data_IF_941616662664
#
_entry.id   IF_941616662664
#
_cell.length_a   1.000
_cell.length_b   1.000
_cell.length_c   1.000
_cell.angle_alpha   90.00
_cell.angle_beta   90.00
_cell.angle_gamma   90.00
#
_symmetry.space_group_name_H-M   'P 1'
#
loop_
_entity.id
_entity.type
_entity.pdbx_description
1 polymer ?
#
# COMPACT_ATOMS: atom_id res chain seq x y z
N UNK A 1 -0.34 -29.55 44.70
CA UNK A 1 -0.54 -28.56 44.19
C UNK A 1 -0.20 -27.82 43.43
N UNK A 2 1.90 -28.34 43.26
CA UNK A 2 3.07 -28.07 42.47
C UNK A 2 2.68 -28.30 40.92
N UNK A 3 2.41 -29.49 40.86
CA UNK A 3 2.50 -30.14 39.30
C UNK A 3 1.51 -29.35 38.60
N UNK A 4 0.06 -28.42 38.47
CA UNK A 4 -0.69 -27.77 37.61
C UNK A 4 0.28 -26.70 37.56
N UNK A 5 0.69 -26.11 38.64
CA UNK A 5 1.69 -24.77 37.65
C UNK A 5 2.61 -24.88 37.22
N UNK A 6 3.22 -26.33 36.78
CA UNK A 6 4.28 -26.55 35.94
C UNK A 6 3.83 -26.82 34.32
N UNK A 7 2.65 -27.36 34.03
CA UNK A 7 2.02 -27.22 32.93
C UNK A 7 1.33 -26.30 32.72
N UNK A 8 1.44 -24.99 33.38
CA UNK A 8 0.63 -23.47 32.70
C UNK A 8 2.22 -22.90 32.37
N UNK A 9 3.15 -22.72 32.83
CA UNK A 9 4.64 -22.33 32.41
C UNK A 9 5.30 -22.87 31.06
N UNK A 10 4.94 -24.31 30.91
CA UNK A 10 5.05 -24.69 29.67
C UNK A 10 4.55 -24.68 28.80
N UNK A 11 3.00 -24.47 28.61
CA UNK A 11 2.10 -24.17 27.60
C UNK A 11 2.57 -23.12 27.26
N UNK A 12 2.73 -21.23 28.23
CA UNK A 12 3.00 -20.69 28.14
C UNK A 12 4.15 -20.18 26.91
N UNK A 13 5.31 -20.94 27.51
CA UNK A 13 6.97 -20.69 26.69
C UNK A 13 6.61 -21.58 25.59
N UNK A 14 5.51 -22.72 25.10
CA UNK A 14 5.73 -23.33 23.84
C UNK A 14 4.94 -21.76 23.48
N UNK A 15 3.38 -21.47 23.21
CA UNK A 15 2.77 -20.14 22.81
C UNK A 15 3.75 -18.85 22.85
N UNK A 16 4.65 -18.82 23.05
CA UNK A 16 6.00 -17.53 22.77
C UNK A 16 6.79 -18.01 22.05
N UNK A 17 6.97 -19.26 21.50
CA UNK A 17 8.03 -19.79 20.77
C UNK A 17 7.57 -19.95 19.40
N UNK A 18 6.45 -20.10 19.06
CA UNK A 18 5.27 -20.59 18.07
C UNK A 18 5.26 -18.94 17.68
N UNK A 19 4.68 -18.09 18.41
CA UNK A 19 4.49 -17.01 17.78
C UNK A 19 5.53 -16.16 17.39
N UNK A 20 6.85 -16.33 18.27
CA UNK A 20 8.25 -15.61 17.23
C UNK A 20 8.59 -16.10 15.95
N UNK A 21 8.22 -17.30 16.23
CA UNK A 21 8.66 -18.46 14.95
C UNK A 21 8.17 -17.64 13.42
N UNK A 22 6.39 -17.58 14.05
CA UNK A 22 5.70 -17.26 12.81
C UNK A 22 5.70 -15.98 12.50
N UNK A 23 6.25 -15.24 13.52
CA UNK A 23 6.71 -13.42 13.17
C UNK A 23 8.01 -13.30 12.15
N UNK A 24 8.59 -14.38 12.70
CA UNK A 24 9.84 -14.03 11.33
C UNK A 24 9.71 -15.10 10.16
N UNK A 25 8.82 -15.73 10.01
CA UNK A 25 8.26 -16.13 8.81
C UNK A 25 7.65 -15.35 7.94
N UNK A 26 6.99 -14.32 8.38
CA UNK A 26 5.81 -13.38 8.22
C UNK A 26 7.00 -11.89 7.77
N UNK A 27 8.02 -11.43 8.58
CA UNK A 27 9.29 -10.20 8.34
C UNK A 27 10.04 -11.43 7.03
N UNK A 28 10.42 -12.71 7.10
CA UNK A 28 11.18 -13.22 6.02
C UNK A 28 10.07 -12.84 4.37
N UNK A 29 8.80 -13.41 4.69
CA UNK A 29 7.56 -12.94 3.54
C UNK A 29 8.16 -11.38 3.08
N UNK A 30 7.62 -10.47 3.91
CA UNK A 30 7.84 -9.28 3.41
C UNK A 30 8.92 -8.76 2.61
N UNK A 31 9.86 -9.49 3.24
CA UNK A 31 11.11 -9.11 2.87
C UNK A 31 11.63 -9.37 1.46
N UNK A 32 10.95 -10.35 0.98
CA UNK A 32 11.10 -11.28 -0.28
C UNK A 32 10.39 -10.58 -1.21
N UNK A 33 9.57 -9.32 -0.89
CA UNK A 33 8.98 -8.10 -1.97
C UNK A 33 10.22 -7.26 -2.36
N UNK A 34 11.24 -7.14 -1.70
CA UNK A 34 12.44 -6.50 -2.21
C UNK A 34 13.05 -7.29 -3.13
N UNK A 35 13.48 -6.32 -4.07
CA UNK A 35 14.50 -6.46 -4.87
C UNK A 35 13.88 -5.71 -6.33
N UNK A 36 14.58 -6.44 -7.60
CA UNK A 36 14.62 -6.30 -8.90
C UNK A 36 13.73 -6.56 -9.37
N UNK A 37 12.27 -6.44 -9.81
CA UNK A 37 11.38 -7.26 -10.31
C UNK A 37 10.83 -6.37 -12.09
N UNK A 38 10.73 -7.62 -13.09
CA UNK A 38 9.78 -7.35 -14.02
C UNK A 38 8.45 -7.91 -13.44
N UNK A 39 7.79 -6.68 -13.87
CA UNK A 39 6.38 -6.62 -12.99
C UNK A 39 5.08 -6.27 -14.55
N UNK A 40 4.36 -6.80 -14.49
CA UNK A 40 2.81 -7.24 -15.32
C UNK A 40 1.99 -6.88 -14.74
N UNK A 41 1.23 -5.74 -14.84
CA UNK A 41 -0.21 -5.21 -14.10
C UNK A 41 -1.07 -5.98 -15.46
N UNK A 42 -2.24 -7.17 -15.29
CA UNK A 42 -3.48 -7.05 -15.79
C UNK A 42 -4.82 -6.62 -14.91
N UNK A 43 -5.60 -6.14 -15.73
CA UNK A 43 -7.40 -6.09 -14.85
C UNK A 43 -7.84 -5.99 -15.98
N UNK A 44 -9.00 -6.78 -15.87
CA UNK A 44 -10.63 -6.87 -16.39
C UNK A 44 -11.52 -6.71 -15.67
N UNK A 45 -12.77 -6.31 -15.76
CA UNK A 45 -13.88 -6.41 -15.11
C UNK A 45 -14.71 -7.49 -15.39
N UNK A 46 -15.20 -8.02 -14.42
CA UNK A 46 -15.44 -9.66 -14.47
C UNK A 46 -17.29 -9.68 -14.41
N UNK A 47 -17.67 -8.75 -13.47
CA UNK A 47 -19.10 -9.10 -13.46
C UNK A 47 -19.91 -7.34 -13.08
N UNK A 48 -20.07 -6.92 -14.12
CA UNK A 48 -20.92 -5.71 -13.95
C UNK A 48 -22.72 -5.78 -13.48
N UNK A 49 -22.68 -5.30 -11.66
CA UNK A 49 -23.71 -5.14 -11.32
C UNK A 49 -24.65 -4.30 -11.06
N UNK A 50 -24.38 -3.29 -11.91
CA UNK A 50 -25.50 -2.13 -12.27
C UNK A 50 -26.46 -2.24 -13.09
N UNK A 51 -28.15 -1.89 -12.62
CA UNK A 51 -29.29 -2.43 -13.99
C UNK A 51 -28.80 -0.91 -14.84
N UNK A 52 -27.82 0.08 -14.76
CA UNK A 52 -27.70 1.04 -15.46
C UNK A 52 -27.46 0.94 -16.86
N UNK A 53 -28.19 0.68 -18.00
CA UNK A 53 -27.96 0.72 -18.94
C UNK A 53 -26.79 1.33 -19.78
N UNK A 54 -26.36 2.48 -19.65
CA UNK A 54 -25.90 3.79 -20.06
C UNK A 54 -24.10 3.17 -19.22
N UNK A 55 -24.24 2.37 -18.45
CA UNK A 55 -23.11 1.89 -17.41
C UNK A 55 -21.84 1.36 -18.77
N UNK A 56 -20.46 1.81 -18.91
CA UNK A 56 -19.63 1.05 -20.06
C UNK A 56 -18.62 0.63 -19.24
N UNK A 57 -18.45 -0.72 -19.27
CA UNK A 57 -17.66 -1.67 -18.59
C UNK A 57 -16.02 -0.93 -19.05
N UNK A 58 -15.13 -0.90 -18.25
CA UNK A 58 -13.55 -0.94 -18.18
C UNK A 58 -13.10 -2.14 -19.38
N UNK A 59 -12.09 -1.45 -20.50
CA UNK A 59 -11.74 -2.70 -20.72
C UNK A 59 -10.67 -2.94 -20.45
N UNK A 60 -10.36 -4.55 -21.07
CA UNK A 60 -9.27 -5.04 -20.14
C UNK A 60 -8.34 -3.93 -20.26
N UNK A 61 -7.24 -3.81 -19.28
CA UNK A 61 -5.79 -2.91 -19.12
C UNK A 61 -4.88 -4.10 -18.84
N UNK A 62 -3.48 -4.36 -19.66
CA UNK A 62 -2.11 -4.50 -19.54
C UNK A 62 -1.10 -3.92 -19.52
N UNK A 63 -0.78 -3.88 -18.65
CA UNK A 63 0.66 -2.96 -18.87
C UNK A 63 2.56 -3.59 -18.12
N UNK A 64 3.36 -3.17 -18.32
CA UNK A 64 4.55 -3.75 -17.45
C UNK A 64 5.55 -2.85 -17.43
N UNK A 65 6.50 -2.99 -16.78
CA UNK A 65 7.92 -2.12 -16.69
C UNK A 65 8.65 -3.06 -15.53
N UNK A 66 9.96 -2.46 -15.07
CA UNK A 66 11.03 -3.05 -14.28
C UNK A 66 10.80 -2.12 -13.15
N UNK A 67 10.55 -2.28 -11.89
CA UNK A 67 10.22 -2.07 -10.73
C UNK A 67 11.41 -2.91 -10.02
N UNK A 68 12.40 -1.71 -9.10
CA UNK A 68 12.81 -1.54 -7.63
C UNK A 68 11.65 -1.55 -6.68
N UNK A 69 11.97 -2.45 -5.88
CA UNK A 69 11.11 -2.53 -4.90
C UNK A 69 12.21 -2.70 -3.27
N UNK A 70 12.91 -0.90 -2.70
CA UNK A 70 14.06 -1.03 -1.91
C UNK A 70 13.33 -0.97 0.04
N UNK A 71 13.99 -1.83 0.21
CA UNK A 71 13.81 -1.70 1.93
C UNK A 71 14.50 0.24 2.24
N UNK A 72 13.38 0.46 3.20
CA UNK A 72 14.04 2.10 3.27
C UNK A 72 13.76 1.96 5.20
N UNK A 73 13.25 0.92 5.67
CA UNK A 73 12.93 1.04 6.61
C UNK A 73 12.90 0.03 7.23
N UNK A 74 13.78 -0.32 8.76
CA UNK A 74 12.97 -1.72 9.04
C UNK A 74 13.43 -1.61 10.92
N UNK A 75 12.49 -2.03 11.40
CA UNK A 75 12.64 -2.46 12.84
C UNK A 75 11.99 -3.34 13.13
N UNK A 76 11.48 -3.61 14.86
CA UNK A 76 10.89 -4.85 14.92
C UNK A 76 10.14 -5.10 14.70
N UNK A 77 9.06 -3.85 14.53
CA UNK A 77 7.04 -3.73 14.15
C UNK A 77 7.11 -2.90 13.20
N UNK A 78 8.27 -2.75 12.29
CA UNK A 78 7.88 -1.83 11.09
C UNK A 78 8.78 -2.62 9.85
N UNK A 79 8.48 -2.66 8.96
CA UNK A 79 9.42 -2.67 7.48
C UNK A 79 9.01 -1.90 6.70
N UNK A 80 8.82 -0.71 5.67
CA UNK A 80 8.68 -0.23 4.44
C UNK A 80 9.70 -0.07 3.47
N UNK A 81 8.94 -0.26 2.51
CA UNK A 81 9.43 -1.10 1.25
C UNK A 81 8.80 0.05 -0.36
N UNK A 82 9.93 0.80 -0.36
CA UNK A 82 9.84 2.02 -1.42
C UNK A 82 9.99 1.24 -3.05
N UNK A 83 8.93 1.47 -3.73
CA UNK A 83 8.73 1.01 -5.03
C UNK A 83 9.07 1.90 -6.09
N UNK A 84 9.79 1.75 -6.67
CA UNK A 84 10.25 2.93 -7.88
C UNK A 84 10.42 1.84 -9.25
N UNK A 85 10.22 2.96 -10.05
CA UNK A 85 9.34 2.24 -11.88
C UNK A 85 10.66 2.75 -12.45
N UNK A 86 11.13 2.20 -13.01
CA UNK A 86 11.93 2.11 -14.79
C UNK A 86 10.70 1.86 -15.61
N UNK A 87 10.53 3.07 -16.68
CA UNK A 87 10.17 2.89 -17.62
C UNK A 87 10.90 3.86 -18.93
N UNK A 88 10.52 3.96 -19.90
CA UNK A 88 11.21 4.56 -20.82
C UNK A 88 11.92 2.95 -21.93
N UNK A 89 12.83 3.41 -22.83
CA UNK A 89 14.24 2.50 -22.88
C UNK A 89 15.08 2.26 -21.93
N UNK A 90 16.14 1.05 -22.57
CA UNK A 90 16.75 1.07 -21.64
C UNK A 90 18.24 2.35 -21.89
N UNK A 91 18.46 2.71 -22.98
CA UNK A 91 19.08 4.08 -22.96
C UNK A 91 18.66 5.18 -22.45
N UNK A 92 17.74 5.34 -22.67
CA UNK A 92 17.06 6.37 -22.06
C UNK A 92 15.76 6.19 -21.09
N UNK A 93 16.25 5.65 -19.78
CA UNK A 93 15.71 5.32 -18.81
C UNK A 93 14.75 6.75 -18.08
N UNK A 94 13.37 6.62 -17.72
CA UNK A 94 12.88 7.44 -16.95
C UNK A 94 12.25 6.71 -15.53
N UNK A 95 12.92 7.66 -14.57
CA UNK A 95 12.89 7.12 -13.07
C UNK A 95 11.90 7.02 -12.80
N UNK A 96 10.55 6.88 -12.18
CA UNK A 96 9.35 7.48 -11.40
C UNK A 96 8.97 6.77 -10.12
N UNK A 97 9.19 7.54 -8.63
CA UNK A 97 9.16 7.05 -7.80
C UNK A 97 7.66 6.80 -7.72
N UNK A 98 7.46 5.33 -7.45
CA UNK A 98 5.79 4.85 -7.39
C UNK A 98 5.35 4.80 -6.41
N UNK A 99 4.61 3.90 -5.86
CA UNK A 99 4.06 3.73 -4.51
C UNK A 99 5.07 3.30 -3.50
N UNK A 100 4.86 3.60 -2.41
CA UNK A 100 5.41 3.01 -0.62
C UNK A 100 4.48 2.16 -0.10
N UNK A 101 4.83 0.71 0.50
CA UNK A 101 4.27 0.05 1.68
C UNK A 101 5.00 -0.03 2.54
N UNK A 102 4.13 0.03 3.76
CA UNK A 102 4.55 -0.02 5.19
C UNK A 102 4.08 -1.28 6.01
N UNK A 103 4.76 -2.04 5.98
CA UNK A 103 4.05 -2.82 7.43
C UNK A 103 3.96 -2.85 8.48
N UNK A 104 3.00 -3.12 9.09
CA UNK A 104 3.16 -2.85 10.51
C UNK A 104 2.97 -3.78 11.59
N UNK A 105 3.38 -4.10 12.28
CA UNK A 105 3.15 -5.46 13.36
C UNK A 105 2.22 -5.08 14.54
N UNK A 106 1.08 -5.48 14.29
CA UNK A 106 -0.04 -4.93 15.48
C UNK A 106 -0.22 -3.89 15.65
N UNK A 107 -0.46 -2.73 15.23
CA UNK A 107 -1.06 -1.87 14.02
C UNK A 107 -2.19 -1.60 14.94
N UNK A 108 -3.02 -0.65 15.74
CA UNK A 108 -4.16 -0.04 16.09
C UNK A 108 -4.57 1.11 15.65
N UNK A 109 -3.54 1.91 15.06
CA UNK A 109 -4.41 3.35 14.21
C UNK A 109 -4.30 2.96 13.07
N UNK A 110 -5.44 3.30 12.78
CA UNK A 110 -5.64 3.69 11.09
C UNK A 110 -6.58 4.20 10.47
N UNK A 111 -6.13 4.79 9.13
CA UNK A 111 -6.62 6.12 8.15
C UNK A 111 -7.47 5.16 7.45
N UNK A 112 -9.07 5.23 7.65
CA UNK A 112 -9.37 4.26 6.58
C UNK A 112 -10.59 5.17 5.46
N UNK A 113 -10.06 5.00 4.48
CA UNK A 113 -10.35 6.04 3.36
C UNK A 113 -12.02 5.98 3.11
N UNK A 114 -12.66 7.17 3.08
CA UNK A 114 -13.93 6.93 2.92
C UNK A 114 -14.06 7.52 1.37
N UNK A 115 -14.16 8.48 0.91
CA UNK A 115 -14.67 8.71 -0.21
C UNK A 115 -13.76 10.52 -0.45
N UNK A 116 -13.83 11.20 -1.67
CA UNK A 116 -13.08 11.83 -2.04
C UNK A 116 -11.96 12.59 -0.96
N UNK A 117 -11.09 12.01 -1.32
CA UNK A 117 -9.51 12.23 -0.74
C UNK A 117 -9.70 12.39 1.02
N UNK A 118 -11.29 11.93 1.83
CA UNK A 118 -11.27 12.12 2.89
C UNK A 118 -11.03 10.22 3.49
N UNK A 119 -10.06 10.47 4.59
CA UNK A 119 -9.49 9.20 5.81
C UNK A 119 -10.54 9.43 7.21
N UNK A 120 -10.67 8.37 7.66
CA UNK A 120 -11.60 8.33 8.91
C UNK A 120 -10.14 8.00 9.86
N UNK A 121 -10.09 8.61 11.23
CA UNK A 121 -9.11 8.14 12.02
C UNK A 121 -9.95 6.69 13.04
N UNK A 122 -9.36 5.84 12.95
CA UNK A 122 -9.68 4.65 13.59
C UNK A 122 -8.63 4.11 14.26
N UNK A 123 -9.16 4.07 15.75
CA UNK A 123 -8.83 3.14 16.46
C UNK A 123 -9.12 1.48 16.92
N UNK A 124 -8.18 0.67 16.58
CA UNK A 124 -8.61 -0.86 16.78
C UNK A 124 -8.09 -1.35 18.37
N UNK A 125 -8.95 -2.19 18.91
CA UNK A 125 -8.55 -2.69 20.44
C UNK A 125 -7.39 -3.33 19.90
N UNK A 126 -6.42 -3.86 20.74
CA UNK A 126 -5.03 -4.53 20.63
C UNK A 126 -5.22 -6.03 20.71
N UNK A 127 -6.44 -6.07 21.68
CA UNK A 127 -6.81 -7.88 21.08
C UNK A 127 -6.99 -8.19 19.65
N UNK A 128 -7.97 -7.36 19.00
CA UNK A 128 -8.32 -7.49 17.47
C UNK A 128 -7.28 -7.15 16.92
N UNK A 129 -6.14 -6.90 17.28
CA UNK A 129 -4.36 -6.91 16.13
C UNK A 129 -3.53 -7.98 16.14
N UNK A 130 -3.88 -8.45 17.16
CA UNK A 130 -3.01 -9.48 17.89
C UNK A 130 -2.48 -10.40 16.51
N UNK A 131 -1.05 -10.03 16.35
CA UNK A 131 -0.90 -11.96 15.42
C UNK A 131 -0.93 -11.11 13.69
N UNK A 132 -1.26 -10.05 13.86
CA UNK A 132 -1.17 -9.16 12.12
C UNK A 132 -0.55 -8.41 11.77
N UNK A 133 -0.02 -8.30 10.77
CA UNK A 133 0.34 -7.13 10.11
C UNK A 133 -0.52 -6.58 9.20
N UNK A 134 -0.59 -4.74 9.21
CA UNK A 134 -1.43 -4.06 9.03
C UNK A 134 -0.28 -3.48 7.16
N UNK A 135 -0.82 -3.33 6.29
CA UNK A 135 -0.11 -3.32 5.18
C UNK A 135 -0.70 -1.52 5.14
N UNK A 136 -0.34 -0.86 4.92
CA UNK A 136 -0.62 0.59 4.70
C UNK A 136 0.33 1.02 2.98
N UNK A 137 -0.63 1.44 2.84
CA UNK A 137 0.03 1.96 1.15
C UNK A 137 -0.28 3.30 0.65
N UNK A 138 0.68 3.76 0.45
CA UNK A 138 0.80 5.31 0.20
C UNK A 138 1.23 5.57 -1.69
N UNK A 139 0.56 7.03 -1.49
CA UNK A 139 1.05 7.57 -3.27
C UNK A 139 2.45 8.00 -3.31
N UNK A 140 2.41 8.15 -4.25
CA UNK A 140 3.61 8.90 -5.47
C UNK A 140 3.96 9.87 -3.94
N UNK A 141 3.23 10.89 -3.79
CA UNK A 141 3.54 11.61 -2.71
C UNK A 141 3.31 11.44 -1.40
N UNK A 142 3.95 9.80 -1.01
CA UNK A 142 3.66 9.79 0.35
C UNK A 142 2.11 9.91 0.84
N UNK A 143 0.97 10.73 0.40
CA UNK A 143 -0.22 10.82 0.76
C UNK A 143 -0.69 9.39 0.97
N UNK A 144 -2.02 8.85 2.07
CA UNK A 144 -2.69 7.84 2.37
C UNK A 144 -3.04 7.67 0.77
N UNK A 145 -3.47 6.06 0.83
CA UNK A 145 -3.91 5.79 -0.58
C UNK A 145 -5.17 4.45 0.18
N UNK A 146 -4.48 3.38 0.92
CA UNK A 146 -5.00 2.87 1.59
C UNK A 146 -4.32 1.77 2.62
N UNK A 147 -5.46 1.56 3.38
CA UNK A 147 -4.56 0.46 4.60
C UNK A 147 -5.45 -0.87 4.84
N UNK A 148 -4.78 -2.02 5.96
CA UNK A 148 -5.54 -2.98 5.99
C UNK A 148 -4.80 -3.67 6.81
N UNK A 149 -5.31 -4.66 7.80
CA UNK A 149 -4.58 -5.37 8.87
C UNK A 149 -5.21 -7.09 8.50
N UNK A 150 -4.23 -8.35 8.05
CA UNK A 150 -4.27 -9.39 8.01
C UNK A 150 -3.61 -10.29 9.22
N UNK A 151 -3.33 -11.67 8.87
CA UNK A 151 -2.57 -12.24 8.73
C UNK A 151 -1.50 -13.23 8.33
N UNK A 152 -0.43 -13.15 8.00
CA UNK A 152 0.67 -13.99 6.97
C UNK A 152 0.10 -15.52 7.51
N UNK A 153 -0.45 -15.83 6.14
CA UNK A 153 -0.64 -17.80 6.22
C UNK A 153 0.63 -18.43 5.78
N UNK A 154 1.22 -19.64 6.14
CA UNK A 154 2.19 -20.03 6.14
C UNK A 154 1.59 -21.60 6.17
N UNK A 155 1.30 -22.05 5.15
CA UNK A 155 0.57 -23.67 4.83
C UNK A 155 0.85 -23.81 3.72
N UNK A 156 1.17 -25.25 3.37
CA UNK A 156 1.15 -25.88 2.11
C UNK A 156 2.21 -25.15 0.83
N UNK A 157 3.33 -25.07 1.22
CA UNK A 157 4.16 -24.12 0.83
C UNK A 157 4.47 -23.24 0.36
N UNK A 158 3.01 -22.46 0.77
CA UNK A 158 2.82 -21.32 0.72
C UNK A 158 2.78 -19.92 1.62
N UNK A 159 3.57 -19.13 0.94
CA UNK A 159 3.17 -17.85 2.27
C UNK A 159 2.48 -16.35 1.59
N UNK A 160 0.92 -16.15 1.97
CA UNK A 160 0.47 -14.93 1.89
C UNK A 160 -0.47 -14.48 2.91
N UNK A 161 -0.64 -13.12 2.76
CA UNK A 161 -1.55 -12.21 3.51
C UNK A 161 -2.55 -11.61 2.60
N UNK A 162 -3.47 -11.61 3.36
CA UNK A 162 -5.24 -11.08 2.69
C UNK A 162 -5.51 -10.06 3.46
N UNK A 163 -6.46 -8.91 3.03
CA UNK A 163 -7.16 -8.40 3.12
C UNK A 163 -8.08 -7.40 2.44
N UNK A 164 -9.23 -6.85 3.02
CA UNK A 164 -10.52 -5.88 1.97
C UNK A 164 -10.41 -4.64 2.83
N UNK A 165 -9.92 -3.51 1.87
CA UNK A 165 -10.20 -2.12 2.60
C UNK A 165 -10.72 -1.37 1.17
N UNK A 166 -11.64 -0.45 1.50
CA UNK A 166 -11.68 0.76 0.75
C UNK A 166 -10.84 1.63 0.32
N UNK A 167 -10.77 2.15 -0.83
CA UNK A 167 -9.17 2.75 -1.49
C UNK A 167 -10.05 3.72 -2.30
N UNK A 168 -9.22 5.13 -3.04
CA UNK A 168 -9.24 5.93 -4.08
C UNK A 168 -9.57 4.86 -5.28
N UNK A 169 -9.98 5.67 -6.25
CA UNK A 169 -9.77 5.11 -7.89
C UNK A 169 -8.28 4.57 -8.07
N UNK A 170 -8.06 3.63 -8.62
CA UNK A 170 -6.99 3.53 -9.58
C UNK A 170 -6.16 4.26 -10.37
N UNK A 171 -5.36 4.87 -10.65
CA UNK A 171 -4.64 6.07 -11.55
C UNK A 171 -5.11 5.78 -12.78
N UNK A 172 -5.19 4.32 -13.46
CA UNK A 172 -5.72 4.20 -14.73
C UNK A 172 -7.06 4.79 -15.37
N UNK A 173 -7.86 4.90 -13.97
CA UNK A 173 -9.34 5.50 -13.99
C UNK A 173 -9.08 6.65 -13.02
N UNK A 174 -8.81 7.37 -12.34
CA UNK A 174 -9.21 8.54 -11.58
C UNK A 174 -9.42 9.76 -12.17
N UNK A 175 -8.63 9.88 -13.74
CA UNK A 175 -8.68 10.61 -14.85
C UNK A 175 -9.84 10.68 -15.75
N UNK A 176 -10.70 9.18 -15.48
CA UNK A 176 -11.13 9.04 -16.88
C UNK A 176 -12.57 8.19 -16.75
N UNK A 177 -12.49 8.44 -14.79
CA UNK A 177 -13.85 8.04 -14.53
C UNK A 177 -14.69 8.78 -13.66
N UNK A 178 -15.71 9.27 -13.29
CA UNK A 178 -16.68 10.02 -12.34
C UNK A 178 -17.81 9.13 -11.98
N UNK A 179 -18.04 7.86 -12.40
CA UNK A 179 -19.40 7.41 -11.91
C UNK A 179 -18.88 6.43 -11.33
N UNK A 180 -18.02 6.62 -10.37
CA UNK A 180 -17.74 5.82 -8.79
C UNK A 180 -16.60 6.48 -7.94
N UNK A 181 -16.66 6.37 -6.99
CA UNK A 181 -15.88 6.99 -6.12
C UNK A 181 -14.75 6.27 -4.80
N UNK A 182 -15.17 4.93 -5.04
CA UNK A 182 -14.27 4.42 -4.03
C UNK A 182 -14.43 3.19 -4.65
N UNK A 183 -12.90 2.15 -4.60
CA UNK A 183 -12.58 0.75 -4.96
C UNK A 183 -12.56 0.34 -3.41
N UNK A 184 -14.02 -0.92 -3.25
CA UNK A 184 -13.25 -1.86 -2.32
C UNK A 184 -12.33 -2.74 -2.77
N UNK A 185 -11.27 -2.86 -2.20
CA UNK A 185 -10.44 -4.22 -2.90
C UNK A 185 -9.87 -5.13 -2.01
N UNK A 186 -10.06 -5.50 -2.41
CA UNK A 186 -9.73 -7.48 -1.95
C UNK A 186 -8.03 -7.82 -2.39
N UNK A 187 -7.06 -7.45 -1.60
CA UNK A 187 -5.67 -7.59 -1.64
C UNK A 187 -5.18 -8.95 -1.00
N UNK A 188 -4.10 -9.39 -2.11
CA UNK A 188 -3.94 -10.81 -1.66
C UNK A 188 -2.34 -10.61 -2.13
N UNK A 189 -1.41 -10.53 -0.63
CA UNK A 189 0.13 -10.52 -1.22
C UNK A 189 0.85 -11.83 -1.21
N UNK A 190 1.27 -12.95 -2.52
CA UNK A 190 1.73 -14.11 -2.19
C UNK A 190 2.92 -14.10 -2.85
N UNK A 191 3.64 -15.06 -1.94
CA UNK A 191 5.07 -15.37 -2.49
C UNK A 191 5.05 -16.48 -2.83
N UNK A 192 5.41 -16.27 -4.12
CA UNK A 192 5.84 -17.45 -5.28
C UNK A 192 7.60 -17.93 -5.01
N UNK A 193 7.60 -18.83 -5.86
CA UNK A 193 9.28 -19.39 -6.41
C UNK A 193 9.79 -18.33 -7.22
N UNK A 194 9.33 -17.50 -8.33
CA UNK A 194 9.69 -16.27 -9.13
C UNK A 194 9.54 -15.24 -8.44
N UNK A 195 9.40 -14.76 -7.45
CA UNK A 195 9.19 -13.52 -6.75
C UNK A 195 8.03 -13.42 -5.97
N UNK A 196 6.70 -12.54 -6.58
CA UNK A 196 5.47 -12.37 -5.79
C UNK A 196 4.52 -11.88 -6.65
N UNK A 197 3.09 -12.11 -6.48
CA UNK A 197 1.97 -11.64 -6.81
C UNK A 197 1.08 -10.69 -5.54
N UNK A 198 0.59 -10.01 -6.15
CA UNK A 198 -0.71 -9.18 -6.04
C UNK A 198 -1.61 -9.21 -6.82
N UNK A 199 -2.66 -9.97 -6.17
CA UNK A 199 -3.65 -10.72 -6.81
C UNK A 199 -4.86 -9.74 -5.89
N UNK A 200 -5.99 -9.34 -6.70
CA UNK A 200 -6.80 -8.48 -6.38
C UNK A 200 -8.36 -8.63 -7.00
N UNK A 201 -9.51 -8.60 -5.92
CA UNK A 201 -10.67 -8.59 -6.10
C UNK A 201 -11.30 -7.68 -5.48
N UNK A 202 -11.60 -6.59 -6.55
CA UNK A 202 -11.84 -4.79 -6.05
C UNK A 202 -13.13 -5.05 -6.55
N UNK A 203 -13.96 -4.27 -6.07
CA UNK A 203 -15.18 -3.60 -6.38
C UNK A 203 -15.31 -2.13 -6.43
N UNK A 204 -16.09 -1.85 -7.61
CA UNK A 204 -15.88 0.09 -8.27
C UNK A 204 -17.55 -0.07 -7.34
N UNK A 205 -17.36 0.93 -6.38
CA UNK A 205 -18.98 1.08 -5.23
C UNK A 205 -19.06 3.13 -5.84
N UNK A 206 -20.29 3.26 -5.45
CA UNK A 206 -20.77 4.51 -5.19
C UNK A 206 -20.65 4.49 -3.97
N UNK A 207 -20.44 5.30 -3.27
CA UNK A 207 -20.46 5.80 -1.70
C UNK A 207 -21.03 7.19 -1.64
N UNK A 208 -21.83 6.90 -1.16
CA UNK A 208 -22.81 8.44 -0.77
C UNK A 208 -23.15 8.21 0.72
N UNK A 209 -22.85 9.57 1.66
CA UNK A 209 -22.86 9.80 2.95
C UNK A 209 -24.06 9.25 3.71
N UNK A 210 -24.39 8.65 4.37
CA UNK A 210 -25.41 8.44 5.29
C UNK A 210 -26.52 6.91 4.19
N UNK A 211 -26.03 6.47 3.01
CA UNK A 211 -26.42 5.71 2.28
C UNK A 211 -25.31 4.34 2.04
N UNK A 212 -26.50 3.35 2.10
CA UNK A 212 -25.62 2.22 1.62
C UNK A 212 -24.91 2.27 0.04
N UNK A 213 -23.67 1.79 0.05
CA UNK A 213 -22.92 1.53 -0.83
C UNK A 213 -23.28 0.85 -2.16
N UNK A 214 -23.29 1.02 -3.50
CA UNK A 214 -23.93 0.54 -4.10
C UNK A 214 -22.48 0.01 -5.22
N UNK A 215 -22.52 -1.03 -5.48
CA UNK A 215 -21.87 -1.77 -6.24
C UNK A 215 -22.02 -1.49 -7.98
N UNK A 216 -21.07 -0.98 -8.91
CA UNK A 216 -21.59 -1.02 -9.78
C UNK A 216 -20.76 -2.37 -10.70
N UNK A 217 -19.62 -2.58 -10.71
CA UNK A 217 -18.60 -3.84 -11.36
C UNK A 217 -17.91 -4.96 -10.40
N UNK A 218 -17.67 -5.61 -10.69
CA UNK A 218 -16.38 -6.20 -9.80
C UNK A 218 -15.61 -6.22 -10.89
N UNK A 219 -14.10 -6.49 -10.27
CA UNK A 219 -12.98 -6.58 -10.97
C UNK A 219 -11.96 -7.20 -10.51
N UNK A 220 -11.12 -7.78 -11.40
CA UNK A 220 -10.08 -9.00 -11.03
C UNK A 220 -8.31 -7.90 -11.48
N UNK A 221 -7.46 -7.61 -10.53
CA UNK A 221 -6.61 -7.31 -11.06
C UNK A 221 -5.52 -8.27 -10.38
N UNK A 222 -4.60 -9.02 -11.81
CA UNK A 222 -3.40 -9.27 -11.28
C UNK A 222 -1.84 -8.65 -11.55
N UNK A 223 -1.54 -8.56 -10.60
CA UNK A 223 0.45 -7.69 -10.67
C UNK A 223 1.20 -9.04 -10.06
N UNK A 224 1.86 -8.89 -11.31
CA UNK A 224 2.86 -10.26 -11.50
C UNK A 224 4.24 -9.89 -11.32
N UNK A 225 4.96 -9.50 -10.02
CA UNK A 225 6.95 -9.67 -10.03
C UNK A 225 7.41 -10.89 -10.42
N UNK A 226 8.07 -10.47 -11.28
CA UNK A 226 9.40 -11.67 -11.50
C UNK A 226 10.42 -11.36 -11.14
N UNK A 227 11.07 -11.72 -10.38
CA UNK A 227 12.78 -11.38 -10.01
C UNK A 227 13.74 -11.27 -10.83
N UNK A 228 14.23 -10.53 -11.06
CA UNK A 228 15.43 -10.38 -12.13
C UNK A 228 16.57 -9.62 -11.45
N UNK A 229 18.01 -9.85 -12.05
CA UNK A 229 19.16 -9.32 -11.47
C UNK A 229 19.28 -7.90 -11.10
N UNK A 230 19.31 -7.44 -9.64
CA UNK A 230 19.49 -6.48 -9.25
C UNK A 230 20.19 -5.40 -9.97
N UNK A 231 21.45 -5.83 -11.21
CA UNK A 231 21.70 -4.87 -12.08
C UNK A 231 21.07 -4.39 -12.79
N UNK A 232 19.95 -4.73 -13.35
CA UNK A 232 18.74 -4.16 -14.20
C UNK A 232 17.89 -2.82 -13.63
N UNK A 233 18.19 -3.13 -12.81
CA UNK A 233 17.15 -1.81 -11.95
C UNK A 233 18.47 -1.09 -10.78
N UNK A 234 19.49 -0.81 -11.53
CA UNK A 234 20.64 0.13 -10.74
C UNK A 234 19.96 1.72 -11.16
N UNK A 235 19.66 2.30 -12.98
CA UNK A 235 19.42 3.50 -12.50
C UNK A 235 18.56 3.49 -11.41
N UNK A 236 17.50 3.19 -11.02
CA UNK A 236 16.13 3.57 -9.84
C UNK A 236 17.58 3.51 -8.60
N UNK A 237 18.15 2.69 -7.95
CA UNK A 237 19.37 2.58 -7.52
C UNK A 237 19.81 4.02 -7.27
N UNK A 238 20.39 4.61 -8.24
CA UNK A 238 21.07 5.29 -8.33
C UNK A 238 20.30 6.86 -8.60
N UNK A 239 18.97 6.41 -8.74
CA UNK A 239 18.46 8.15 -9.00
C UNK A 239 17.91 7.76 -7.23
N UNK A 240 17.38 6.79 -6.64
CA UNK A 240 17.12 6.71 -5.10
C UNK A 240 18.15 7.23 -4.16
N UNK A 241 19.60 7.25 -4.22
CA UNK A 241 20.68 7.32 -3.67
C UNK A 241 20.64 9.30 -3.47
N UNK A 242 20.12 9.77 -5.02
CA UNK A 242 20.44 10.93 -5.16
C UNK A 242 19.30 11.49 -4.13
N UNK A 243 17.93 11.24 -4.26
CA UNK A 243 16.44 11.66 -3.59
C UNK A 243 16.10 11.12 -2.31
N UNK A 244 16.73 10.12 -1.53
CA UNK A 244 16.46 9.45 -0.53
C UNK A 244 16.15 10.13 1.10
N UNK A 245 17.20 11.62 0.64
CA UNK A 245 16.82 12.52 2.00
C UNK A 245 15.52 13.30 2.23
N UNK A 246 15.53 13.50 0.20
CA UNK A 246 14.35 14.48 0.58
C UNK A 246 12.98 13.63 0.90
N UNK A 247 13.19 12.25 0.54
CA UNK A 247 11.61 11.53 0.46
C UNK A 247 11.65 10.73 2.13
N UNK A 248 12.58 10.59 2.72
CA UNK A 248 12.95 10.66 4.14
C UNK A 248 11.96 12.07 4.62
N UNK A 249 12.36 13.16 4.54
CA UNK A 249 12.01 14.02 4.95
C UNK A 249 10.43 14.63 4.30
N UNK A 250 9.76 13.84 3.43
CA UNK A 250 8.32 13.79 2.95
C UNK A 250 7.58 12.80 4.01
N UNK A 251 8.61 11.70 4.34
CA UNK A 251 8.11 10.92 5.70
C UNK A 251 7.48 11.14 6.34
N UNK A 252 8.99 11.88 7.36
CA UNK A 252 8.62 12.19 8.17
C UNK A 252 7.44 13.51 8.92
N UNK A 253 7.40 14.29 7.51
CA UNK A 253 6.18 15.00 7.76
C UNK A 253 4.78 14.01 7.62
N UNK A 254 4.55 13.18 6.57
CA UNK A 254 3.16 12.13 7.22
C UNK A 254 3.18 11.59 8.39
N UNK A 255 3.97 11.37 8.74
CA UNK A 255 4.15 10.38 9.96
C UNK A 255 3.76 11.18 11.66
N UNK A 256 4.46 12.72 11.02
CA UNK A 256 3.91 13.89 11.80
C UNK A 256 2.05 13.99 12.04
N UNK A 257 1.59 14.14 10.50
CA UNK A 257 0.18 14.30 10.00
C UNK A 257 -0.26 13.04 10.34
N UNK A 258 -0.02 11.59 10.76
CA UNK A 258 -0.40 10.71 11.31
C UNK A 258 -0.93 10.38 12.91
N UNK A 259 0.34 11.15 13.02
CA UNK A 259 0.44 11.14 14.81
C UNK A 259 -0.37 12.27 15.05
N UNK A 260 -1.25 13.00 14.73
CA UNK A 260 -1.90 14.21 15.22
C UNK A 260 -3.24 12.85 15.79
N UNK A 261 -3.71 12.04 14.93
CA UNK A 261 -4.74 11.27 15.25
C UNK A 261 -6.42 11.85 14.62
N UNK A 262 -6.40 12.53 13.91
CA UNK A 262 -7.85 13.17 13.26
C UNK A 262 -7.84 12.30 11.59
N UNK A 263 -9.58 12.93 11.92
CA UNK A 263 -9.60 11.98 10.28
C UNK A 263 -8.65 13.53 9.42
N UNK A 264 -8.48 12.72 8.11
CA UNK A 264 -7.43 13.46 7.16
C UNK A 264 -8.52 13.96 5.89
N UNK A 265 -8.76 15.26 5.20
CA UNK A 265 -9.18 15.62 4.39
C UNK A 265 -8.21 16.38 3.52
N UNK A 266 -7.87 15.92 2.46
CA UNK A 266 -6.86 16.25 1.47
C UNK A 266 -7.53 17.00 0.73
N UNK A 267 -6.72 18.09 -0.17
CA UNK A 267 -7.55 19.04 -1.35
C UNK A 267 -6.70 18.17 -2.57
N UNK A 268 -7.76 18.42 -3.40
CA UNK A 268 -7.20 17.75 -4.70
C UNK A 268 -5.93 18.56 -5.36
N UNK A 269 -5.65 20.02 -5.29
CA UNK A 269 -5.10 20.97 -6.21
C UNK A 269 -4.99 22.16 -4.92
N UNK A 270 -3.66 22.43 -4.85
CA UNK A 270 -3.71 23.86 -4.25
C UNK A 270 -2.72 24.66 -5.27
N UNK A 271 -3.04 25.85 -5.93
CA UNK A 271 -2.71 26.49 -6.62
C UNK A 271 -2.86 26.36 -8.32
N UNK A 272 -3.83 25.01 -8.57
CA UNK A 272 -3.85 23.92 -9.30
C UNK A 272 -2.88 23.37 -9.99
N UNK A 273 -2.09 23.02 -8.72
CA UNK A 273 -1.26 22.10 -8.49
C UNK A 273 -1.51 20.80 -7.66
N UNK A 274 -1.44 19.15 -8.09
CA UNK A 274 -1.67 18.18 -7.22
C UNK A 274 -0.20 18.02 -6.23
N UNK A 275 -0.57 17.66 -5.01
CA UNK A 275 0.68 17.64 -3.85
C UNK A 275 2.07 16.77 -4.72
N UNK A 276 1.63 15.75 -6.02
CA UNK A 276 2.95 14.84 -6.27
C UNK A 276 4.05 15.88 -7.29
N UNK A 277 2.96 17.00 -7.63
CA UNK A 277 3.53 17.61 -9.12
C UNK A 277 4.84 19.09 -8.44
N UNK A 278 4.29 19.61 -6.54
CA UNK A 278 4.69 20.07 -6.22
C UNK A 278 6.24 19.09 -5.43
N UNK A 279 5.80 18.31 -4.75
CA UNK A 279 6.73 17.54 -4.00
C UNK A 279 7.87 16.70 -5.30
N UNK A 280 7.59 16.78 -6.30
CA UNK A 280 8.46 16.20 -7.19
C UNK A 280 9.34 17.12 -8.20
N UNK A 281 8.83 18.76 -7.67
CA UNK A 281 9.80 19.81 -8.49
C UNK A 281 11.29 19.54 -7.87
N UNK A 282 12.60 20.08 -8.44
CA UNK A 282 13.50 20.65 -7.84
C UNK A 282 13.75 21.41 -7.05
N UNK A 283 12.89 22.38 -6.99
CA UNK A 283 12.71 23.67 -6.33
C UNK A 283 12.45 23.37 -4.91
N UNK A 284 11.48 22.20 -4.76
CA UNK A 284 11.14 21.70 -3.36
C UNK A 284 12.36 20.57 -2.60
N UNK A 285 13.71 20.97 -2.24
CA UNK A 285 14.34 20.34 -1.11
C UNK A 285 14.47 20.60 0.28
N UNK A 286 14.04 21.81 0.41
CA UNK A 286 14.44 22.31 1.93
C UNK A 286 13.08 21.46 2.72
N UNK A 287 13.98 21.03 4.18
CA UNK A 287 12.48 20.55 5.25
C UNK A 287 11.88 21.13 5.71
N UNK A 288 11.69 22.52 5.18
CA UNK A 288 10.45 23.72 5.87
C UNK A 288 9.68 24.17 4.51
N UNK A 289 10.24 24.14 3.37
CA UNK A 289 9.15 23.86 2.27
C UNK A 289 8.60 22.66 1.63
N UNK A 290 9.33 21.27 2.03
CA UNK A 290 8.13 19.94 1.93
C UNK A 290 6.88 20.69 3.00
N UNK A 291 7.59 20.54 4.17
CA UNK A 291 6.41 20.60 5.40
C UNK A 291 5.58 21.59 5.27
N UNK A 292 5.85 22.92 4.79
CA UNK A 292 4.50 23.69 4.03
C UNK A 292 4.10 23.45 3.08
N UNK A 293 4.37 22.73 1.70
CA UNK A 293 3.97 22.40 0.87
C UNK A 293 2.60 21.27 1.48
N UNK A 294 3.05 19.82 1.64
CA UNK A 294 2.20 18.71 2.28
C UNK A 294 0.94 19.86 3.36
N UNK A 295 1.24 20.63 4.39
CA UNK A 295 0.56 21.28 5.32
C UNK A 295 -0.52 21.60 3.94
N UNK A 296 -0.18 22.92 3.12
CA UNK A 296 -1.07 23.10 2.21
C UNK A 296 -2.18 22.24 1.76
N UNK A 297 -2.07 21.12 1.96
CA UNK A 297 -2.92 20.51 1.03
C UNK A 297 -4.16 19.49 2.39
N UNK A 298 -3.49 20.46 3.21
CA UNK A 298 -4.48 19.13 4.09
C UNK A 298 -5.71 20.48 4.95
N UNK A 299 -7.01 19.72 4.71
CA UNK A 299 -8.28 20.71 5.46
C UNK A 299 -8.53 20.06 6.84
N UNK A 300 -8.55 21.28 7.77
CA UNK A 300 -8.91 21.15 8.60
C UNK A 300 -10.40 21.60 9.35
#
# INVERSE_FOLDING_TARGET
MRKKNLNILILLIISTLGAQTKKKKDIKSIKEMCGCFEVRFDFAETFIKTDDEDYEGSKNYSSGGLEWAQLVEEDKNKISIQHILIAGSKERPYIIKHWRQDWLYQNIDFYVYDHDNKWSFVKKDIKDMKGQWTQKVFQVDDSPRYEGSGSWVHVDGKSYWENTSSAPLPRREYSKRIDYNVTLRGNRQEITPSGWVHNQDNKKIIRVKGEKDKVLAHEKGYNNYVKVDDSRCESAANWWDKNKTKWENVRMKWAEVYGRKKNLNLKKTVNNNPLYMVLFSEDINQIDEINSSIESYINY
#
